data_IF_825449337083
#
_entry.id   IF_825449337083
#
_cell.length_a   1.000
_cell.length_b   1.000
_cell.length_c   1.000
_cell.angle_alpha   90.00
_cell.angle_beta   90.00
_cell.angle_gamma   90.00
#
_symmetry.space_group_name_H-M   'P 1'
#
loop_
_entity.id
_entity.type
_entity.pdbx_description
1 polymer ?
#
# COMPACT_ATOMS: atom_id res chain seq x y z
N UNK A 1 37.39 -23.79 -31.20
CA UNK A 1 36.18 -24.28 -30.33
C UNK A 1 35.68 -22.74 -29.92
N UNK A 2 34.45 -22.71 -30.55
CA UNK A 2 33.40 -21.88 -30.11
C UNK A 2 32.96 -21.72 -28.92
N UNK A 3 33.08 -20.28 -28.68
CA UNK A 3 32.69 -20.48 -26.70
C UNK A 3 30.79 -19.84 -27.06
N UNK A 4 30.16 -21.08 -26.94
CA UNK A 4 28.95 -20.80 -26.97
C UNK A 4 28.52 -20.49 -25.95
N UNK A 5 28.37 -19.10 -25.39
CA UNK A 5 27.82 -18.75 -23.69
C UNK A 5 26.27 -19.35 -23.86
N UNK A 6 26.16 -19.83 -22.82
CA UNK A 6 24.49 -20.13 -22.59
C UNK A 6 23.84 -18.79 -22.60
N UNK A 7 22.36 -19.28 -23.03
CA UNK A 7 21.92 -18.57 -23.11
C UNK A 7 21.14 -17.85 -22.25
N UNK A 8 20.22 -17.12 -21.67
CA UNK A 8 19.70 -16.70 -20.38
C UNK A 8 18.61 -17.43 -20.51
N UNK A 9 17.92 -18.49 -20.07
CA UNK A 9 16.60 -18.97 -20.30
C UNK A 9 15.21 -18.47 -19.46
N UNK A 10 15.82 -17.58 -18.24
CA UNK A 10 14.65 -16.76 -17.62
C UNK A 10 14.12 -15.85 -18.28
N UNK A 11 12.59 -16.04 -18.78
CA UNK A 11 11.77 -15.61 -19.42
C UNK A 11 10.70 -15.30 -18.48
N UNK A 12 9.96 -14.42 -18.87
CA UNK A 12 8.14 -14.26 -18.19
C UNK A 12 7.54 -15.11 -18.82
N UNK A 13 6.52 -15.69 -18.46
CA UNK A 13 5.31 -16.32 -18.95
C UNK A 13 4.23 -15.62 -19.76
N UNK A 14 4.16 -15.67 -20.81
CA UNK A 14 3.78 -14.67 -21.67
C UNK A 14 2.11 -14.68 -21.17
N UNK A 15 1.51 -15.76 -20.71
CA UNK A 15 0.08 -16.14 -20.65
C UNK A 15 -0.55 -15.36 -19.47
N UNK A 16 0.63 -14.94 -18.07
CA UNK A 16 0.79 -14.60 -16.96
C UNK A 16 0.44 -13.03 -17.36
N UNK A 17 1.31 -12.59 -18.04
CA UNK A 17 1.31 -11.45 -18.92
C UNK A 17 -0.24 -10.96 -18.73
N UNK A 18 -0.13 -11.39 -20.27
CA UNK A 18 -1.49 -10.86 -20.60
C UNK A 18 -2.64 -11.22 -19.58
N UNK A 19 -2.72 -12.38 -18.11
CA UNK A 19 -3.97 -12.25 -17.45
C UNK A 19 -3.91 -11.20 -16.35
N UNK A 20 -2.37 -10.62 -15.92
CA UNK A 20 -1.84 -9.74 -15.28
C UNK A 20 -2.78 -8.31 -15.72
N UNK A 21 -2.97 -8.35 -17.09
CA UNK A 21 -3.22 -6.96 -17.60
C UNK A 21 -4.57 -7.07 -17.98
N UNK A 22 -5.41 -7.97 -17.40
CA UNK A 22 -6.99 -7.88 -17.63
C UNK A 22 -7.11 -7.43 -16.19
N UNK A 23 -7.00 -6.63 -15.21
CA UNK A 23 -7.29 -6.18 -13.78
C UNK A 23 -7.65 -4.38 -14.41
N UNK A 24 -8.82 -4.10 -12.85
CA UNK A 24 -9.31 -2.94 -12.63
C UNK A 24 -8.47 -2.31 -13.28
N UNK A 25 -7.38 -1.73 -12.62
CA UNK A 25 -6.27 -0.80 -12.98
C UNK A 25 -6.27 -0.66 -14.40
N UNK A 26 -5.83 -1.80 -15.12
CA UNK A 26 -5.66 -2.32 -16.70
C UNK A 26 -6.95 -1.50 -17.76
N UNK A 27 -8.13 -1.78 -16.77
CA UNK A 27 -9.21 -1.07 -17.76
C UNK A 27 -9.18 0.14 -18.09
N UNK A 28 -9.13 0.63 -16.48
CA UNK A 28 -8.91 1.78 -16.31
C UNK A 28 -8.52 2.88 -16.97
N UNK A 29 -7.28 2.37 -17.03
CA UNK A 29 -5.83 2.87 -17.84
C UNK A 29 -6.13 2.89 -19.37
N UNK A 30 -6.94 1.56 -19.95
CA UNK A 30 -7.25 1.69 -21.43
C UNK A 30 -8.36 2.70 -21.62
N UNK A 31 -9.54 3.12 -20.48
CA UNK A 31 -10.69 4.17 -20.95
C UNK A 31 -9.77 5.61 -21.04
N UNK A 32 -9.18 5.62 -19.84
CA UNK A 32 -8.49 6.79 -20.09
C UNK A 32 -7.52 7.43 -21.22
N UNK A 33 -7.07 6.20 -21.76
CA UNK A 33 -6.18 6.53 -22.66
C UNK A 33 -7.19 6.69 -23.97
N UNK A 34 -8.46 6.40 -24.50
CA UNK A 34 -9.34 6.39 -25.18
C UNK A 34 -9.66 7.90 -25.41
N UNK A 35 -9.56 8.57 -24.14
CA UNK A 35 -10.29 10.02 -24.15
C UNK A 35 -9.93 10.91 -25.11
N UNK A 36 -10.91 11.88 -25.60
CA UNK A 36 -10.19 12.76 -26.34
C UNK A 36 -9.67 13.27 -25.89
N UNK A 37 -8.12 13.87 -26.28
CA UNK A 37 -7.41 14.95 -25.86
C UNK A 37 -7.86 17.10 -26.53
N UNK A 38 -8.87 16.76 -27.16
CA UNK A 38 -9.12 18.35 -27.38
C UNK A 38 -10.49 18.01 -26.85
N UNK A 39 -11.16 17.44 -25.95
CA UNK A 39 -12.41 17.57 -24.96
C UNK A 39 -12.13 18.62 -23.98
N UNK A 40 -13.17 19.74 -24.06
CA UNK A 40 -12.80 20.80 -23.15
C UNK A 40 -13.64 20.15 -21.64
N UNK A 41 -13.78 19.60 -21.63
CA UNK A 41 -14.83 18.67 -20.55
C UNK A 41 -13.73 18.15 -19.53
N UNK A 42 -13.88 18.21 -18.13
CA UNK A 42 -12.73 17.96 -17.17
C UNK A 42 -13.41 16.58 -16.83
N UNK A 43 -11.79 15.02 -16.96
CA UNK A 43 -12.62 14.04 -16.84
C UNK A 43 -12.66 13.95 -14.88
N UNK A 44 -13.57 13.08 -14.50
CA UNK A 44 -13.34 12.88 -13.12
C UNK A 44 -13.24 11.58 -12.82
N UNK A 45 -12.17 11.24 -12.39
CA UNK A 45 -11.65 9.62 -12.23
C UNK A 45 -11.95 9.13 -10.71
N UNK A 46 -13.31 8.58 -11.28
CA UNK A 46 -14.11 7.66 -10.04
C UNK A 46 -13.60 6.32 -9.97
N UNK A 47 -12.55 6.09 -11.30
CA UNK A 47 -12.37 4.37 -11.25
C UNK A 47 -11.14 4.37 -9.77
N UNK A 48 -10.46 5.18 -9.76
CA UNK A 48 -9.02 5.34 -9.23
C UNK A 48 -9.64 5.15 -6.87
N UNK A 49 -9.05 4.19 -6.69
CA UNK A 49 -9.36 3.80 -4.98
C UNK A 49 -8.23 4.17 -4.24
N UNK A 50 -7.70 5.10 -4.51
CA UNK A 50 -6.31 5.99 -3.72
C UNK A 50 -6.75 6.80 -3.61
N UNK A 51 -8.04 7.22 -2.16
CA UNK A 51 -8.11 8.30 -1.90
C UNK A 51 -7.12 9.52 -1.66
N UNK A 52 -5.43 9.20 -1.53
CA UNK A 52 -4.35 10.35 -1.49
C UNK A 52 -4.56 11.24 -2.76
N UNK A 53 -4.94 10.71 -3.67
CA UNK A 53 -5.33 11.55 -5.05
C UNK A 53 -6.23 12.34 -4.87
N UNK A 54 -6.69 12.75 -3.63
CA UNK A 54 -7.95 13.61 -3.75
C UNK A 54 -7.05 15.02 -2.60
N UNK A 55 -7.09 16.16 -2.20
CA UNK A 55 -6.52 17.12 -1.17
C UNK A 55 -7.92 16.98 -0.39
N UNK A 56 -8.44 16.48 -0.38
CA UNK A 56 -9.48 16.46 1.06
C UNK A 56 -9.40 14.96 1.85
N UNK A 57 -9.14 13.86 1.50
CA UNK A 57 -8.53 12.98 2.14
C UNK A 57 -7.27 13.15 2.66
N UNK A 58 -6.69 13.69 2.90
CA UNK A 58 -5.16 14.37 3.73
C UNK A 58 -5.35 14.07 5.20
N UNK A 59 -4.08 13.72 5.87
CA UNK A 59 -4.35 12.50 7.15
C UNK A 59 -4.15 13.83 8.37
N UNK A 60 -4.25 13.16 8.89
CA UNK A 60 -4.17 14.57 10.19
C UNK A 60 -3.05 14.81 10.36
N UNK A 61 -3.01 15.96 10.93
CA UNK A 61 -1.21 16.64 11.18
C UNK A 61 -0.83 15.91 12.37
N UNK A 62 -1.84 15.75 13.44
CA UNK A 62 -1.75 14.56 14.34
C UNK A 62 -0.23 13.26 14.01
N UNK A 63 -1.12 12.46 13.35
CA UNK A 63 -0.15 11.34 12.63
C UNK A 63 0.90 12.08 11.72
N UNK A 64 1.42 13.08 11.23
CA UNK A 64 2.48 13.44 10.64
C UNK A 64 3.53 13.61 11.30
N UNK A 65 3.16 14.57 12.86
CA UNK A 65 4.10 15.27 13.76
C UNK A 65 4.48 13.89 14.64
N UNK A 66 3.96 12.79 14.64
CA UNK A 66 4.12 11.69 15.12
C UNK A 66 5.19 10.81 14.23
N UNK A 67 5.01 10.78 13.42
CA UNK A 67 5.97 10.28 12.07
C UNK A 67 7.30 11.06 12.15
N UNK A 68 7.20 12.64 12.39
CA UNK A 68 8.30 13.39 12.27
C UNK A 68 9.12 13.29 13.75
N UNK A 69 8.57 13.02 14.55
CA UNK A 69 8.99 12.75 16.15
C UNK A 69 9.63 11.47 16.20
N UNK A 70 9.13 10.31 15.57
CA UNK A 70 9.36 8.69 15.13
C UNK A 70 11.20 9.11 14.78
N UNK A 71 11.06 9.80 13.89
CA UNK A 71 11.94 9.90 12.77
C UNK A 71 13.36 10.64 13.58
N UNK A 72 13.18 11.98 14.19
CA UNK A 72 14.01 12.75 15.42
C UNK A 72 14.55 11.73 16.19
N UNK A 73 13.33 11.39 17.00
CA UNK A 73 13.98 10.43 17.97
C UNK A 73 15.21 9.72 18.22
N UNK A 74 15.40 8.87 16.86
CA UNK A 74 16.65 8.10 16.16
C UNK A 74 15.98 6.39 17.19
N UNK A 75 14.97 6.24 17.95
CA UNK A 75 14.71 5.27 18.93
C UNK A 75 14.14 3.67 17.99
N UNK A 76 13.58 4.31 16.81
CA UNK A 76 12.47 3.47 15.97
C UNK A 76 12.95 2.84 14.42
N UNK A 77 14.55 3.00 14.51
CA UNK A 77 15.14 2.60 13.10
C UNK A 77 15.96 1.33 12.99
N UNK A 78 16.19 1.06 13.93
CA UNK A 78 15.96 -0.79 13.91
C UNK A 78 14.81 -1.81 13.58
N UNK A 79 15.40 -3.13 13.37
CA UNK A 79 14.21 -3.95 13.62
C UNK A 79 13.39 -4.31 14.65
N UNK A 80 12.38 -4.20 14.55
CA UNK A 80 11.48 -4.78 15.36
C UNK A 80 11.51 -6.23 15.56
N UNK A 81 10.18 -6.50 16.75
CA UNK A 81 10.30 -7.81 16.75
C UNK A 81 9.07 -8.44 15.73
N UNK A 82 9.15 -9.82 15.11
CA UNK A 82 8.21 -10.08 13.62
C UNK A 82 7.01 -9.58 13.98
N UNK A 83 6.39 -9.48 15.18
CA UNK A 83 4.78 -8.85 15.63
C UNK A 83 4.52 -7.73 15.62
N UNK A 84 6.03 -6.95 15.73
CA UNK A 84 5.86 -5.12 15.78
C UNK A 84 5.80 -5.31 17.20
N UNK A 85 6.40 -4.07 17.29
CA UNK A 85 6.58 -2.83 18.32
C UNK A 85 5.45 -3.16 19.72
N UNK A 86 5.93 -3.24 21.21
CA UNK A 86 5.00 -3.24 22.04
C UNK A 86 3.69 -2.03 22.75
N UNK A 87 4.86 -1.48 22.37
CA UNK A 87 4.03 0.46 22.01
C UNK A 87 3.06 0.25 21.08
N UNK A 88 2.96 -0.18 20.00
CA UNK A 88 2.22 0.11 18.74
C UNK A 88 1.13 -0.80 19.24
N UNK A 89 1.46 -2.08 19.74
CA UNK A 89 0.66 -3.48 19.58
C UNK A 89 -0.45 -3.33 20.91
N UNK A 90 -0.06 -2.78 22.04
CA UNK A 90 -1.08 -1.79 22.99
C UNK A 90 -1.64 -1.10 22.37
N UNK A 91 -1.40 -0.07 21.95
CA UNK A 91 -2.24 1.19 21.60
C UNK A 91 -3.29 0.85 20.37
N UNK A 92 -3.32 -0.10 19.86
CA UNK A 92 -3.80 -0.34 18.74
C UNK A 92 -5.16 -1.48 19.52
N UNK A 93 -4.34 -2.14 20.38
CA UNK A 93 -5.73 -3.23 21.20
C UNK A 93 -6.68 -2.64 21.94
N UNK A 94 -5.85 -1.50 22.87
CA UNK A 94 -6.61 -0.61 23.65
C UNK A 94 -7.44 0.44 22.73
N UNK A 95 -7.08 0.93 21.19
CA UNK A 95 -8.19 1.43 20.69
C UNK A 95 -9.15 0.46 20.28
N UNK A 96 -9.10 -0.74 19.31
CA UNK A 96 -10.29 -1.43 19.59
C UNK A 96 -11.15 -1.78 20.63
N UNK A 97 -10.72 -2.10 21.46
CA UNK A 97 -11.38 -2.57 22.76
C UNK A 97 -12.24 -1.61 22.57
N UNK A 98 -12.64 -0.66 22.45
CA UNK A 98 -13.26 0.59 22.66
C UNK A 98 -14.80 -0.09 21.90
N UNK A 99 -14.64 -0.60 20.76
CA UNK A 99 -15.82 -0.75 19.48
C UNK A 99 -16.03 -2.36 19.83
N UNK A 100 -15.80 -3.02 21.08
CA UNK A 100 -16.10 -4.44 20.97
C UNK A 100 -16.13 -4.94 21.99
N UNK A 101 -17.17 -6.11 22.68
CA UNK A 101 -17.15 -6.41 24.29
C UNK A 101 -16.45 -7.25 25.23
N UNK A 102 -15.59 -7.16 24.40
CA UNK A 102 -14.13 -8.08 25.13
C UNK A 102 -12.60 -7.97 24.92
N UNK A 103 -12.02 -7.24 25.78
CA UNK A 103 -10.91 -6.94 25.79
C UNK A 103 -9.51 -7.33 24.81
N UNK A 104 -9.29 -6.70 23.82
CA UNK A 104 -8.41 -7.10 23.20
C UNK A 104 -7.25 -7.15 23.36
N UNK A 105 -5.84 -7.98 23.70
CA UNK A 105 -4.75 -7.75 24.46
C UNK A 105 -3.58 -7.13 23.32
N UNK A 106 -2.68 -6.85 23.83
CA UNK A 106 -1.21 -6.97 22.82
C UNK A 106 -0.28 -8.16 22.18
N UNK A 107 -1.03 -9.07 22.45
CA UNK A 107 -0.85 -10.25 22.40
C UNK A 107 -1.56 -10.62 21.03
N UNK A 108 -2.72 -10.50 21.24
CA UNK A 108 -4.04 -10.50 19.85
C UNK A 108 -3.68 -9.73 18.88
N UNK A 109 -2.37 -8.59 18.90
CA UNK A 109 -2.00 -7.69 17.59
C UNK A 109 -0.65 -8.21 17.17
N UNK A 110 -1.00 -8.40 15.75
CA UNK A 110 0.02 -8.62 14.82
C UNK A 110 0.20 -7.13 13.92
N UNK A 111 1.56 -6.49 14.00
CA UNK A 111 1.57 -5.47 12.72
C UNK A 111 2.26 -6.43 11.32
N UNK A 112 1.56 -5.80 10.42
CA UNK A 112 1.65 -6.28 9.31
C UNK A 112 2.35 -5.53 8.10
N UNK A 113 2.51 -5.21 7.11
CA UNK A 113 3.09 -4.62 6.09
C UNK A 113 1.94 -3.95 4.84
N UNK A 114 0.79 -3.39 5.92
CA UNK A 114 -0.43 -3.54 5.05
C UNK A 114 -1.29 -4.31 5.37
N UNK A 115 -2.95 -3.73 4.75
CA UNK A 115 -3.80 -4.64 4.20
C UNK A 115 -3.93 -4.91 2.54
N UNK A 116 -3.82 -6.20 2.43
CA UNK A 116 -3.87 -6.72 0.76
C UNK A 116 -5.36 -6.76 -0.01
#
# INVERSE_FOLDING_TARGET
MENVLAEWRFRGNKELNIASSLNIRGILVKIMENLKKDDEKSTVPLGHGDPSAFPCFQTTTIAEDAIVDAVRSAKYNGYSPTVGILPARRAIAEYLSRDVDYKILPEDVHLTVGCQ
#
